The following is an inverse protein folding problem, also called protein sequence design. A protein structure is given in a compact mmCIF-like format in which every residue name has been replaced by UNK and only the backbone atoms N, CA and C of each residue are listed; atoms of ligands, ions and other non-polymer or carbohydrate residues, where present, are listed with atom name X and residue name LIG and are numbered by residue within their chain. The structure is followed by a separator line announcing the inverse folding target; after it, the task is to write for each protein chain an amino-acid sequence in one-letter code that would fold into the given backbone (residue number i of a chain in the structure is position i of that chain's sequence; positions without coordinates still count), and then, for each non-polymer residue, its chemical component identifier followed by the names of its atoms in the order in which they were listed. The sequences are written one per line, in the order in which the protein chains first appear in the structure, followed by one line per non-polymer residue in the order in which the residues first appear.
data_IF_572612990691
#
_entry.id   IF_572612990691
#
_cell.length_a   1.000
_cell.length_b   1.000
_cell.length_c   1.000
_cell.angle_alpha   90.00
_cell.angle_beta   90.00
_cell.angle_gamma   90.00
#
_symmetry.space_group_name_H-M   'P 1'
#
loop_
_entity.id
_entity.type
_entity.pdbx_description
1 polymer ?
#
# COMPACT_ATOMS: atom_id res chain seq x y z
N UNK A 1 2.62 -7.86 2.50
CA UNK A 1 2.32 -6.90 3.36
C UNK A 1 3.63 -5.89 3.84
N UNK A 2 3.33 -4.46 3.91
CA UNK A 2 4.51 -3.77 4.18
C UNK A 2 5.45 -3.70 5.83
N UNK A 3 6.54 -3.81 5.35
CA UNK A 3 7.60 -4.39 6.45
C UNK A 3 7.23 -3.13 7.50
N UNK A 4 7.39 -3.82 8.66
CA UNK A 4 6.74 -3.23 10.44
C UNK A 4 7.96 -1.54 9.70
N UNK A 5 8.90 -1.52 9.53
CA UNK A 5 9.72 -0.38 9.81
C UNK A 5 9.22 0.89 8.73
N UNK A 6 8.64 0.58 7.41
CA UNK A 6 7.79 1.07 6.68
C UNK A 6 6.89 1.73 7.23
N UNK A 7 5.99 0.87 8.14
CA UNK A 7 4.70 1.45 8.88
C UNK A 7 5.25 2.72 9.31
N UNK A 8 6.43 2.49 11.00
CA UNK A 8 6.69 3.96 11.34
C UNK A 8 6.86 4.94 11.10
N UNK A 9 7.48 4.93 9.74
CA UNK A 9 8.27 6.00 8.92
C UNK A 9 6.92 6.66 8.29
N UNK A 10 5.88 6.25 7.97
CA UNK A 10 4.60 6.97 7.28
C UNK A 10 4.19 7.53 8.37
N UNK A 11 4.21 7.13 9.84
CA UNK A 11 3.17 7.60 10.92
C UNK A 11 3.82 8.90 10.83
N UNK A 12 5.09 8.94 11.61
CA UNK A 12 6.13 9.92 11.94
C UNK A 12 5.77 11.34 10.74
N UNK A 13 6.26 10.81 9.71
CA UNK A 13 5.95 11.97 8.68
C UNK A 13 4.61 12.45 8.14
N UNK A 14 3.25 12.34 9.22
CA UNK A 14 1.94 12.61 9.07
C UNK A 14 2.13 14.07 9.68
N UNK A 15 0.96 14.49 9.01
CA UNK A 15 0.89 16.16 9.59
C UNK A 15 0.18 16.24 11.14
N UNK A 16 -0.64 14.93 11.53
CA UNK A 16 -1.26 14.47 12.61
C UNK A 16 -0.50 14.39 13.63
N UNK A 17 0.66 13.77 13.66
CA UNK A 17 1.78 13.14 14.47
C UNK A 17 1.89 13.74 15.64
N UNK A 18 1.75 13.42 16.74
CA UNK A 18 1.82 14.18 17.99
C UNK A 18 3.28 14.68 17.86
N UNK A 19 3.18 16.26 18.00
CA UNK A 19 4.68 16.59 18.29
C UNK A 19 5.01 17.17 19.67
N UNK A 20 3.55 17.15 20.70
CA UNK A 20 3.74 16.82 21.94
C UNK A 20 3.69 15.61 22.61
N UNK A 21 4.05 15.52 23.83
CA UNK A 21 4.01 14.36 24.94
C UNK A 21 2.26 14.01 24.96
N UNK A 22 1.41 12.52 24.97
CA UNK A 22 -0.17 12.61 25.20
C UNK A 22 0.28 12.73 26.57
N UNK A 23 -1.03 13.45 27.01
CA UNK A 23 -1.47 13.97 28.23
C UNK A 23 -1.97 12.77 28.99
N UNK A 24 -2.02 11.46 28.44
CA UNK A 24 -2.85 10.53 29.56
C UNK A 24 -2.49 9.10 28.27
N UNK A 25 -2.60 7.99 28.79
CA UNK A 25 -2.61 6.90 27.82
C UNK A 25 -4.28 6.44 27.45
N UNK A 26 -4.75 7.05 27.79
CA UNK A 26 -5.90 6.71 27.15
C UNK A 26 -5.76 7.81 25.85
N UNK A 27 -5.04 8.77 25.96
CA UNK A 27 -5.44 9.69 24.24
C UNK A 27 -4.07 8.96 23.42
N UNK A 28 -3.21 8.56 24.00
CA UNK A 28 -2.36 7.59 23.04
C UNK A 28 -2.97 6.61 22.71
N UNK A 29 -3.78 5.90 23.55
CA UNK A 29 -4.47 4.75 22.65
C UNK A 29 -5.31 5.07 21.41
N UNK A 30 -6.59 6.11 21.69
CA UNK A 30 -7.34 6.70 20.47
C UNK A 30 -6.62 7.44 19.57
N UNK A 31 -5.20 7.66 19.46
CA UNK A 31 -4.22 8.46 18.83
C UNK A 31 -3.78 7.10 17.95
N UNK A 32 -3.36 6.07 18.27
CA UNK A 32 -3.01 4.77 17.48
C UNK A 32 -4.39 4.01 16.98
N UNK A 33 -4.72 3.77 17.50
CA UNK A 33 -6.47 3.60 16.71
C UNK A 33 -6.99 3.87 15.66
N UNK A 34 -6.91 5.44 16.12
CA UNK A 34 -7.33 6.38 14.23
C UNK A 34 -6.01 6.25 13.72
N UNK A 35 -4.84 5.98 14.40
CA UNK A 35 -3.75 5.99 13.06
C UNK A 35 -3.93 4.83 12.26
N UNK A 36 -4.41 3.71 12.99
CA UNK A 36 -3.77 2.11 12.28
C UNK A 36 -5.86 2.51 11.47
N UNK A 37 -6.35 2.58 11.77
CA UNK A 37 -7.77 2.77 11.00
C UNK A 37 -7.28 3.14 9.73
N UNK A 38 -7.06 5.08 9.73
CA UNK A 38 -6.64 5.12 8.64
C UNK A 38 -5.55 4.68 7.81
N UNK A 39 -4.25 3.92 8.19
CA UNK A 39 -3.10 3.66 7.73
C UNK A 39 -4.32 2.26 6.80
N UNK A 40 -4.99 1.92 6.90
CA UNK A 40 -5.39 0.44 6.57
C UNK A 40 -6.61 0.83 5.65
N UNK A 41 -7.39 2.21 5.65
CA UNK A 41 -8.62 1.88 5.44
C UNK A 41 -8.42 3.56 4.17
N UNK A 42 -7.69 4.58 4.49
CA UNK A 42 -7.57 5.67 3.67
C UNK A 42 -6.24 5.80 3.19
N UNK A 43 -5.32 5.24 3.56
CA UNK A 43 -3.93 5.86 3.20
C UNK A 43 -3.86 4.59 1.88
N UNK A 44 -3.33 5.39 0.65
CA UNK A 44 -2.83 4.74 -0.55
C UNK A 44 -1.80 4.48 -0.20
N UNK A 45 -1.10 3.23 -0.66
CA UNK A 45 -0.30 2.61 -0.70
C UNK A 45 0.72 2.11 -1.88
N UNK A 46 1.61 3.44 -2.43
CA UNK A 46 2.67 3.00 -3.60
C UNK A 46 2.90 1.99 -4.20
N UNK A 47 3.48 0.72 -2.83
CA UNK A 47 4.16 -0.09 -3.18
C UNK A 47 3.06 -1.33 -3.79
N UNK A 48 1.92 -0.79 -3.32
CA UNK A 48 0.78 -1.82 -3.69
C UNK A 48 -0.08 -1.18 -5.19
N UNK A 49 0.38 -0.10 -5.89
CA UNK A 49 -0.14 0.05 -6.81
C UNK A 49 -1.50 1.15 -6.74
N UNK A 50 -0.95 2.29 -5.01
CA UNK A 50 -2.29 3.29 -4.79
C UNK A 50 -3.79 2.36 -4.36
N UNK A 51 -3.70 0.98 -3.76
CA UNK A 51 -4.49 1.14 -3.19
C UNK A 51 -4.72 0.95 -1.40
N UNK A 52 -5.96 0.40 -0.80
CA UNK A 52 -5.39 0.88 0.67
C UNK A 52 -5.29 -0.90 1.22
N UNK A 53 -4.27 -1.44 2.45
CA UNK A 53 -4.09 -2.35 2.76
C UNK A 53 -5.46 -3.21 2.55
N UNK A 54 -6.59 -2.61 3.22
CA UNK A 54 -7.85 -3.34 3.38
C UNK A 54 -9.03 -3.95 1.89
N UNK A 55 -8.49 -3.22 0.94
CA UNK A 55 -8.96 -3.27 -0.63
C UNK A 55 -8.45 -4.46 -0.95
N UNK A 56 -6.93 -4.45 -0.75
CA UNK A 56 -5.79 -5.56 -1.18
C UNK A 56 -6.36 -6.70 0.05
N UNK A 57 -6.43 -6.83 0.82
CA UNK A 57 -7.26 -8.08 2.04
C UNK A 57 -7.78 -7.95 1.57
N UNK A 58 -9.09 -7.74 1.49
CA UNK A 58 -10.46 -8.04 0.70
C UNK A 58 -10.48 -8.16 -0.81
N UNK A 59 -9.61 -8.10 -1.66
CA UNK A 59 -9.40 -8.15 -2.93
C UNK A 59 -9.93 -7.64 -3.87
N UNK A 60 -10.38 -6.48 -3.40
CA UNK A 60 -10.93 -5.69 -4.21
C UNK A 60 -10.17 -4.55 -5.23
N UNK A 61 -8.97 -4.95 -4.56
CA UNK A 61 -8.03 -4.43 -5.11
C UNK A 61 -7.99 -4.14 -6.97
N UNK A 62 -8.27 -5.47 -7.86
CA UNK A 62 -8.37 -5.72 -9.11
C UNK A 62 -9.33 -4.76 -10.16
N UNK A 63 -10.48 -5.11 -9.44
CA UNK A 63 -11.94 -3.91 -9.83
C UNK A 63 -11.55 -2.86 -9.83
N UNK A 64 -10.92 -2.09 -8.72
CA UNK A 64 -10.03 -0.36 -8.35
C UNK A 64 -9.21 -0.28 -9.18
N UNK A 65 -8.35 -1.19 -9.79
CA UNK A 65 -6.89 -0.98 -10.39
C UNK A 65 -7.68 -0.89 -11.86
N UNK A 66 -8.28 -1.81 -12.47
CA UNK A 66 -8.81 -1.71 -14.04
C UNK A 66 -9.60 -0.44 -14.01
N UNK A 67 -10.42 -0.17 -13.21
CA UNK A 67 -11.40 1.37 -13.56
C UNK A 67 -10.56 2.84 -13.42
N UNK A 68 -9.21 2.46 -12.93
CA UNK A 68 -8.44 3.38 -12.57
C UNK A 68 -7.48 3.49 -14.00
N UNK A 69 -7.27 2.00 -14.56
CA UNK A 69 -6.65 2.15 -15.91
C UNK A 69 -6.91 2.72 -17.00
N UNK A 70 -9.05 2.20 -16.83
CA UNK A 70 -9.55 3.18 -17.92
C UNK A 70 -9.47 4.37 -17.89
N UNK A 71 -9.56 4.83 -16.91
CA UNK A 71 -9.48 6.70 -17.00
C UNK A 71 -8.41 7.66 -17.08
N UNK A 72 -7.40 6.60 -16.68
CA UNK A 72 -5.84 7.59 -17.14
C UNK A 72 -5.85 7.10 -18.64
N UNK A 73 -6.34 6.30 -19.35
CA UNK A 73 -5.91 5.94 -20.40
C UNK A 73 -7.05 7.01 -21.31
N UNK A 74 -8.25 7.22 -20.84
CA UNK A 74 -9.27 7.43 -21.74
C UNK A 74 -9.75 8.80 -21.07
N UNK A 75 -9.30 9.53 -20.47
CA UNK A 75 -10.01 10.42 -19.75
C UNK A 75 -8.60 11.47 -19.72
N UNK A 76 -7.73 11.12 -19.08
CA UNK A 76 -6.54 11.84 -18.76
C UNK A 76 -5.86 12.50 -19.97
N UNK A 77 -5.44 11.16 -20.34
CA UNK A 77 -4.55 10.82 -21.59
C UNK A 77 -5.37 11.81 -23.09
N UNK A 78 -6.35 11.49 -22.95
CA UNK A 78 -7.04 12.38 -24.21
C UNK A 78 -7.23 13.61 -24.25
N UNK A 79 -7.91 14.45 -23.23
CA UNK A 79 -7.75 15.64 -22.51
C UNK A 79 -6.27 16.29 -22.39
N UNK A 80 -5.61 16.12 -22.06
CA UNK A 80 -4.60 16.58 -22.24
C UNK A 80 -3.36 16.03 -22.84
N UNK A 81 -2.98 15.90 -24.04
CA UNK A 81 -2.00 14.97 -24.74
C UNK A 81 -0.25 15.50 -24.42
N UNK A 82 -0.31 17.17 -24.68
CA UNK A 82 0.92 17.31 -24.44
C UNK A 82 1.72 17.03 -22.88
N UNK A 83 0.61 16.74 -21.82
CA UNK A 83 1.40 16.54 -20.68
C UNK A 83 1.99 15.10 -20.39
N UNK A 84 2.05 14.38 -20.91
CA UNK A 84 2.17 12.93 -21.32
C UNK A 84 3.51 12.59 -22.23
N UNK A 85 4.79 12.24 -21.57
CA UNK A 85 5.39 12.22 -22.22
C UNK A 85 5.62 10.63 -22.53
N UNK A 86 5.10 9.87 -21.59
CA UNK A 86 5.13 8.46 -21.73
C UNK A 86 3.65 7.50 -20.92
N UNK A 87 4.05 6.67 -21.10
CA UNK A 87 2.93 5.73 -20.77
C UNK A 87 2.41 5.92 -19.62
N UNK A 88 1.19 6.14 -19.01
CA UNK A 88 0.47 6.03 -17.81
C UNK A 88 1.48 5.10 -16.96
N UNK A 89 1.11 5.48 -15.41
CA UNK A 89 1.56 4.43 -14.48
C UNK A 89 1.02 3.33 -14.72
N UNK A 90 1.61 2.37 -14.26
CA UNK A 90 1.65 0.51 -14.05
C UNK A 90 0.25 0.78 -13.04
N UNK A 91 -0.73 0.47 -13.66
CA UNK A 91 -1.74 -0.17 -13.11
C UNK A 91 -2.61 -1.71 -12.86
N UNK A 92 -1.50 -2.22 -13.28
CA UNK A 92 -1.79 -3.83 -12.91
C UNK A 92 -1.65 -4.25 -11.59
N UNK A 93 -2.75 -5.29 -11.02
CA UNK A 93 -2.61 -5.69 -10.41
C UNK A 93 -1.03 -6.57 -9.91
N UNK A 94 -0.61 -6.82 -8.41
CA UNK A 94 0.73 -7.32 -8.39
C UNK A 94 0.48 -8.55 -7.45
N UNK A 95 0.95 -9.56 -8.20
CA UNK A 95 0.97 -10.87 -7.74
C UNK A 95 1.04 -11.05 -6.57
N UNK A 96 1.52 -13.07 -6.42
CA UNK A 96 2.09 -13.39 -5.03
C UNK A 96 3.54 -12.90 -5.86
N UNK A 97 4.05 -12.64 -3.92
CA UNK A 97 5.24 -11.97 -4.01
C UNK A 97 5.96 -13.25 -3.24
N UNK A 98 7.49 -13.95 -3.44
CA UNK A 98 7.31 -14.98 -2.26
C UNK A 98 8.75 -14.21 -1.69
N UNK A 99 8.62 -13.95 -0.46
CA UNK A 99 10.23 -13.63 0.75
C UNK A 99 11.42 -14.72 0.75
N UNK A 100 12.19 -14.90 0.00
CA UNK A 100 13.68 -15.71 0.40
C UNK A 100 12.70 -17.18 -0.43
N UNK A 101 12.95 -17.43 -2.22
CA UNK A 101 12.32 -18.46 -2.70
C UNK A 101 13.39 -19.35 -2.50
N UNK A 102 14.54 -19.48 -1.41
CA UNK A 102 15.39 -20.96 -1.51
C UNK A 102 14.95 -21.36 -0.77
N UNK A 103 14.04 -21.63 0.23
CA UNK A 103 13.92 -22.66 1.02
C UNK A 103 12.73 -23.91 0.73
N UNK A 104 12.46 -24.18 -0.60
CA UNK A 104 11.90 -25.23 -0.94
C UNK A 104 12.61 -26.36 -1.09
N UNK A 105 13.95 -26.55 -1.69
CA UNK A 105 14.66 -27.56 -2.54
C UNK A 105 15.53 -28.25 -1.61
N UNK A 106 16.42 -27.20 -0.31
CA UNK A 106 17.00 -27.83 0.75
C UNK A 106 16.90 -28.57 1.44
N UNK A 107 15.55 -29.40 1.63
CA UNK A 107 14.87 -30.29 2.56
C UNK A 107 14.93 -31.81 2.22
N UNK A 108 14.85 -32.01 1.05
CA UNK A 108 14.63 -33.50 0.16
C UNK A 108 16.28 -34.10 0.14
N UNK A 109 17.47 -33.36 0.51
CA UNK A 109 18.82 -33.63 0.08
C UNK A 109 19.19 -34.76 1.61
N UNK A 110 18.88 -34.32 2.37
CA UNK A 110 19.10 -34.99 4.02
C UNK A 110 18.37 -35.98 4.35
N UNK A 111 18.15 -36.95 3.72
CA UNK A 111 17.54 -38.25 4.31
C UNK A 111 17.98 -39.41 3.15
N UNK A 112 19.30 -39.84 3.09
CA UNK A 112 19.55 -40.98 2.83
C UNK A 112 21.11 -41.46 3.37
#
# INVERSE_FOLDING_TARGET
MPRRTSLFRTLKYRPEYPRRLFATMEHARRWVERSVAWYNGEHLHGSIRFVTPDDRHRGRDGALLAARHALYQQRARRRTPWRWTGQTRNWTRIGTVTLNPHTHEAQALTTM
#
